data_IF_320517711823
#
_entry.id   IF_320517711823
#
_cell.length_a   1.000
_cell.length_b   1.000
_cell.length_c   1.000
_cell.angle_alpha   90.00
_cell.angle_beta   90.00
_cell.angle_gamma   90.00
#
_symmetry.space_group_name_H-M   'P 1'
#
loop_
_entity.id
_entity.type
_entity.pdbx_description
1 polymer ?
#
# COMPACT_ATOMS: atom_id res chain seq x y z
N UNK A 1 8.56 0.55 6.25
CA UNK A 1 8.73 1.15 4.68
C UNK A 1 9.50 -0.08 3.98
N UNK A 2 8.63 0.06 2.21
CA UNK A 2 8.98 -1.47 1.10
C UNK A 2 8.79 -0.37 0.20
N UNK A 3 10.12 -0.52 -0.57
CA UNK A 3 10.36 0.15 -2.01
C UNK A 3 9.57 -0.47 -2.87
N UNK A 4 8.39 -0.15 -3.79
CA UNK A 4 7.63 -0.46 -4.52
C UNK A 4 8.16 -1.38 -5.92
N UNK A 5 9.02 -1.37 -6.15
CA UNK A 5 10.17 -1.55 -7.13
C UNK A 5 10.45 -3.42 -6.03
N UNK A 6 10.18 -3.56 -4.97
CA UNK A 6 10.22 -5.02 -4.02
C UNK A 6 9.26 -5.73 -4.14
N UNK A 7 8.11 -4.58 -4.63
CA UNK A 7 6.65 -5.68 -4.60
C UNK A 7 6.44 -6.04 -5.71
N UNK A 8 6.17 -7.46 -5.99
CA UNK A 8 5.85 -8.28 -7.13
C UNK A 8 4.73 -7.78 -8.28
N UNK A 9 4.57 -7.49 -9.48
CA UNK A 9 3.48 -6.57 -9.94
C UNK A 9 2.28 -7.60 -10.02
N UNK A 10 2.36 -8.86 -9.27
CA UNK A 10 0.95 -9.70 -9.03
C UNK A 10 0.33 -9.32 -7.85
N UNK A 11 0.92 -8.55 -7.12
CA UNK A 11 0.28 -8.15 -6.16
C UNK A 11 -0.57 -6.78 -6.60
N UNK A 12 -0.20 -6.20 -7.34
CA UNK A 12 -0.63 -4.95 -8.09
C UNK A 12 -2.07 -5.82 -8.84
N UNK A 13 -2.21 -6.80 -9.40
CA UNK A 13 -3.18 -7.48 -9.76
C UNK A 13 -4.05 -8.04 -8.85
N UNK A 14 -5.29 -6.93 -8.73
CA UNK A 14 -6.37 -7.60 -8.34
C UNK A 14 -6.73 -8.72 -8.51
N UNK A 15 -7.17 -9.09 -9.41
CA UNK A 15 -7.46 -10.60 -9.77
C UNK A 15 -6.49 -11.60 -9.50
N UNK A 16 -5.70 -11.61 -8.97
CA UNK A 16 -4.55 -12.38 -8.34
C UNK A 16 -5.34 -13.37 -7.28
N UNK A 17 -5.89 -12.09 -5.73
CA UNK A 17 -6.07 -11.84 -4.72
C UNK A 17 -5.23 -11.86 -3.73
N UNK A 18 -3.48 -12.07 -4.25
CA UNK A 18 -2.33 -11.86 -3.27
C UNK A 18 -2.67 -10.42 -3.25
N UNK A 19 -2.85 -9.35 -3.06
CA UNK A 19 -3.41 -7.92 -2.33
C UNK A 19 -4.06 -8.51 -1.19
N UNK A 20 -5.03 -8.47 -1.55
CA UNK A 20 -6.02 -9.14 -0.06
C UNK A 20 -5.52 -9.83 1.10
N UNK A 21 -5.06 -11.21 0.19
CA UNK A 21 -4.06 -11.99 1.41
C UNK A 21 -3.00 -11.49 2.06
N UNK A 22 -2.22 -10.48 1.48
CA UNK A 22 -1.15 -9.80 2.62
C UNK A 22 -1.69 -8.93 3.04
N UNK A 23 -2.71 -7.93 2.64
CA UNK A 23 -3.28 -6.94 3.21
C UNK A 23 -4.41 -7.40 4.88
N UNK A 24 -4.81 -8.36 4.74
CA UNK A 24 -5.09 -9.08 6.00
C UNK A 24 -4.28 -9.74 6.97
N UNK A 25 -2.91 -9.97 6.71
CA UNK A 25 -2.05 -10.19 7.33
C UNK A 25 -1.68 -9.03 8.24
N UNK A 26 -1.10 -8.11 7.27
CA UNK A 26 -0.87 -6.44 8.09
C UNK A 26 -1.90 -6.28 9.04
N UNK A 27 -3.36 -6.77 8.86
CA UNK A 27 -4.27 -5.97 9.47
C UNK A 27 -4.31 -7.06 11.03
N UNK A 28 -4.30 -8.15 10.81
CA UNK A 28 -4.38 -9.17 11.92
C UNK A 28 -3.38 -9.01 12.86
N UNK A 29 -1.99 -8.83 11.82
CA UNK A 29 -0.57 -8.50 13.24
C UNK A 29 -0.77 -7.50 14.02
N UNK A 30 -1.37 -6.25 13.65
CA UNK A 30 -1.59 -4.79 13.49
C UNK A 30 -0.13 -4.26 13.24
N UNK A 31 0.35 -5.04 11.93
CA UNK A 31 1.61 -3.98 11.59
C UNK A 31 0.99 -2.99 11.16
N UNK A 32 2.34 -1.85 11.07
CA UNK A 32 1.74 -0.42 9.70
C UNK A 32 3.04 -0.93 9.06
N UNK A 33 2.88 -0.52 7.85
CA UNK A 33 3.59 -0.35 6.78
C UNK A 33 3.01 0.53 5.83
N UNK A 34 4.44 1.32 5.24
CA UNK A 34 4.14 1.62 3.86
C UNK A 34 4.83 1.21 2.27
N UNK A 35 4.38 1.55 1.54
CA UNK A 35 4.74 1.07 0.02
C UNK A 35 4.97 2.09 -1.24
N UNK A 36 6.22 2.50 -1.35
CA UNK A 36 7.08 4.01 -2.00
C UNK A 36 6.78 3.87 -2.62
N UNK A 37 6.68 4.61 -3.56
CA UNK A 37 7.35 4.57 -5.02
C UNK A 37 6.38 4.93 -6.06
N UNK A 38 6.09 5.31 -7.53
CA UNK A 38 5.59 5.57 -8.82
C UNK A 38 4.67 4.47 -8.60
N UNK A 39 2.91 5.19 -8.65
CA UNK A 39 1.56 4.27 -8.78
C UNK A 39 0.96 5.02 -10.49
N UNK A 40 1.72 6.02 -10.48
CA UNK A 40 1.13 6.35 -12.17
C UNK A 40 1.09 5.62 -12.99
N UNK A 41 1.74 4.49 -13.35
CA UNK A 41 1.46 3.45 -14.11
C UNK A 41 0.41 2.40 -14.79
N UNK A 42 0.18 2.62 -13.14
CA UNK A 42 -1.70 1.85 -12.97
C UNK A 42 -2.63 2.62 -13.49
N UNK A 43 -3.32 2.23 -14.80
CA UNK A 43 -4.45 2.93 -14.96
C UNK A 43 -5.80 2.19 -14.65
N UNK A 44 -5.87 1.17 -13.71
CA UNK A 44 -7.02 0.56 -13.37
C UNK A 44 -7.49 1.66 -12.34
N UNK A 45 -9.00 1.37 -13.01
CA UNK A 45 -9.92 1.95 -11.46
C UNK A 45 -9.73 1.00 -10.11
N UNK A 46 -9.94 0.31 -10.36
CA UNK A 46 -10.46 -0.86 -9.31
C UNK A 46 -9.03 -0.98 -8.45
N UNK A 47 -7.50 -1.15 -8.99
CA UNK A 47 -6.62 -0.74 -8.09
C UNK A 47 -6.58 0.71 -7.64
N UNK A 48 -6.66 1.83 -8.48
CA UNK A 48 -6.94 2.93 -7.57
C UNK A 48 -7.65 3.18 -6.37
N UNK A 49 -8.84 2.49 -6.51
CA UNK A 49 -10.19 2.82 -5.43
C UNK A 49 -9.14 1.52 -4.81
N UNK A 50 -8.44 0.64 -5.01
CA UNK A 50 -8.14 -0.12 -3.44
C UNK A 50 -6.90 0.51 -2.49
N UNK A 51 -5.90 1.26 -3.84
CA UNK A 51 -5.18 2.18 -3.08
C UNK A 51 -5.58 2.95 -2.22
N UNK A 52 -6.37 3.78 -2.52
CA UNK A 52 -7.22 4.74 -2.22
C UNK A 52 -7.90 4.65 -0.44
N UNK A 53 -8.70 3.64 -0.98
CA UNK A 53 -9.10 3.16 0.20
C UNK A 53 -7.95 1.93 1.41
N UNK A 54 -7.53 1.84 0.67
CA UNK A 54 -6.45 1.45 2.21
C UNK A 54 -5.58 2.49 2.50
N UNK A 55 -5.01 3.59 1.94
CA UNK A 55 -4.61 4.98 2.69
C UNK A 55 -5.35 5.65 3.44
N UNK A 56 -6.89 5.33 3.45
CA UNK A 56 -7.68 6.07 4.69
C UNK A 56 -7.30 4.66 6.01
N UNK A 57 -7.53 3.81 5.57
CA UNK A 57 -6.63 2.51 6.60
C UNK A 57 -5.63 3.43 7.77
N UNK A 58 -5.44 2.56 8.56
CA UNK A 58 -4.62 2.78 9.78
C UNK A 58 -3.26 1.73 9.41
N UNK A 59 -3.25 0.63 8.78
CA UNK A 59 -2.06 -0.39 9.14
C UNK A 59 -1.45 -0.12 7.38
N UNK A 60 -1.74 -0.06 6.11
CA UNK A 60 -1.16 0.08 5.36
C UNK A 60 -1.31 1.33 4.36
N UNK A 61 -0.09 2.25 3.64
CA UNK A 61 -0.05 3.12 2.77
C UNK A 61 0.78 3.02 1.56
N UNK A 62 0.18 3.51 0.63
CA UNK A 62 0.86 3.57 -0.91
C UNK A 62 1.20 4.88 -0.87
N UNK A 63 2.50 5.32 -1.03
CA UNK A 63 3.03 6.74 -1.04
C UNK A 63 3.98 7.22 -1.88
N UNK A 64 4.17 8.10 -2.71
CA UNK A 64 5.32 8.13 -3.84
C UNK A 64 6.53 8.35 -3.43
N UNK A 65 7.00 8.93 -1.83
CA UNK A 65 7.96 8.98 -1.33
C UNK A 65 8.37 8.89 -0.32
N UNK A 66 9.91 8.30 0.46
CA UNK A 66 9.85 7.71 1.65
C UNK A 66 9.48 9.49 2.40
N UNK A 67 9.69 10.32 2.32
CA UNK A 67 9.48 11.51 3.12
C UNK A 67 7.80 11.59 3.75
N UNK A 68 7.28 11.02 2.40
CA UNK A 68 5.40 11.18 2.55
C UNK A 68 5.34 10.18 3.41
N UNK A 69 6.18 8.87 3.66
CA UNK A 69 5.81 7.64 4.63
C UNK A 69 6.22 8.69 5.53
N UNK A 70 7.49 8.87 6.18
CA UNK A 70 7.69 9.55 7.87
C UNK A 70 6.79 10.53 8.33
N UNK A 71 6.16 11.62 7.33
CA UNK A 71 5.05 12.50 7.73
C UNK A 71 3.95 11.80 7.66
N UNK A 72 3.47 10.02 7.40
CA UNK A 72 2.32 9.73 7.82
C UNK A 72 2.57 9.18 9.28
N UNK A 73 3.43 7.94 9.17
CA UNK A 73 4.01 7.68 10.46
C UNK A 73 3.91 8.80 11.42
N UNK A 74 4.51 9.60 11.53
CA UNK A 74 4.48 10.71 12.44
C UNK A 74 3.17 11.39 12.69
N UNK A 75 2.35 11.38 12.14
CA UNK A 75 0.99 11.69 12.47
C UNK A 75 -0.01 10.70 12.85
N UNK A 76 0.73 9.11 13.05
CA UNK A 76 -0.31 8.35 13.77
C UNK A 76 0.09 7.56 15.18
N UNK A 77 0.92 8.82 15.60
CA UNK A 77 1.43 8.17 17.46
C UNK A 77 0.71 9.61 18.43
#
# INVERSE_FOLDING_TARGET
MIDKGLVSEAFFDLSTRIAGEIMQKFVNYQMKAAIVGDFSGYSSQSLKDFMYETNKGSHIFFLPTEQSAIEKFSKLS
#
